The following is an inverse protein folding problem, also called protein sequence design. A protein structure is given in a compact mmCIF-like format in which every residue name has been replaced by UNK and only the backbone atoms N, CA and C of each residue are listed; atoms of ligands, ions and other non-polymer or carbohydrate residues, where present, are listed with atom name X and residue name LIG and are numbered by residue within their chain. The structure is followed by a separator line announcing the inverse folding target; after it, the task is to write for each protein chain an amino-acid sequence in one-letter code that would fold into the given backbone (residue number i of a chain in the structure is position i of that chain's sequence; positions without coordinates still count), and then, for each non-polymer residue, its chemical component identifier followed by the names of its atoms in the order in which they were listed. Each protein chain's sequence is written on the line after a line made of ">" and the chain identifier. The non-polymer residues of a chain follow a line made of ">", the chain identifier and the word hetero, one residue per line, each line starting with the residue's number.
data_IF_295268586322
#
_entry.id   IF_295268586322
#
_cell.length_a   1.000
_cell.length_b   1.000
_cell.length_c   1.000
_cell.angle_alpha   90.00
_cell.angle_beta   90.00
_cell.angle_gamma   90.00
#
_symmetry.space_group_name_H-M   'P 1'
#
loop_
_entity.id
_entity.type
_entity.pdbx_description
1 polymer ?
#
# COMPACT_ATOMS: atom_id res chain seq x y z
N UNK A 1 -7.42 12.62 27.78
CA UNK A 1 -5.62 12.15 26.81
C UNK A 1 -4.99 13.38 27.51
N UNK A 2 -3.71 13.24 28.15
CA UNK A 2 -2.56 13.94 28.04
C UNK A 2 -1.33 14.02 27.85
N UNK A 3 -0.58 14.98 27.82
CA UNK A 3 0.96 14.72 27.18
C UNK A 3 1.94 13.59 27.39
N UNK A 4 0.89 13.15 28.81
CA UNK A 4 1.68 11.73 28.86
C UNK A 4 1.44 10.35 28.07
N UNK A 5 0.45 10.36 27.42
CA UNK A 5 -0.53 9.57 26.70
C UNK A 5 0.23 9.60 25.43
N UNK A 6 0.57 11.09 24.78
CA UNK A 6 1.45 11.38 23.60
C UNK A 6 2.44 11.08 23.70
N UNK A 7 3.65 11.10 24.57
CA UNK A 7 4.47 11.00 24.75
C UNK A 7 4.86 9.54 24.56
N UNK A 8 4.57 8.74 25.47
CA UNK A 8 4.20 7.42 25.44
C UNK A 8 3.98 6.53 24.34
N UNK A 9 2.51 6.90 23.83
CA UNK A 9 2.47 6.28 22.43
C UNK A 9 3.13 6.62 20.79
N UNK A 10 3.65 8.18 21.36
CA UNK A 10 4.93 8.09 19.93
C UNK A 10 6.54 8.00 20.56
N UNK A 11 6.97 7.55 21.54
CA UNK A 11 7.76 7.06 21.40
C UNK A 11 8.23 5.48 21.03
N UNK A 12 6.87 4.48 21.44
CA UNK A 12 6.79 3.83 21.33
C UNK A 12 6.41 3.48 19.77
N UNK A 13 5.90 4.53 18.73
CA UNK A 13 5.87 4.82 17.83
C UNK A 13 7.15 4.47 16.68
N UNK A 14 8.34 5.15 17.93
CA UNK A 14 9.44 5.72 17.49
C UNK A 14 10.16 4.17 17.58
N UNK A 15 10.12 2.99 18.19
CA UNK A 15 10.71 2.10 18.61
C UNK A 15 10.19 0.86 17.30
N UNK A 16 8.92 1.22 17.07
CA UNK A 16 8.50 0.25 15.83
C UNK A 16 8.11 0.45 14.38
N UNK A 17 8.29 1.53 14.06
CA UNK A 17 7.74 1.91 12.56
C UNK A 17 9.25 2.23 12.01
N UNK A 18 9.73 1.85 11.15
CA UNK A 18 10.50 1.79 10.09
C UNK A 18 10.67 2.69 9.22
N UNK A 19 8.97 3.68 8.73
CA UNK A 19 9.46 5.07 8.67
C UNK A 19 9.95 5.96 9.70
N UNK A 20 9.39 5.86 10.88
CA UNK A 20 9.94 6.81 11.97
C UNK A 20 11.32 7.06 12.17
N UNK A 21 11.66 5.89 11.93
CA UNK A 21 13.41 5.16 12.29
C UNK A 21 14.05 5.77 11.50
N UNK A 22 14.03 5.81 10.05
CA UNK A 22 14.53 6.21 8.81
C UNK A 22 14.53 7.85 8.33
N UNK A 23 13.44 8.64 9.07
CA UNK A 23 13.25 9.82 8.50
C UNK A 23 13.52 10.57 9.97
N UNK A 24 13.03 10.39 11.19
CA UNK A 24 13.65 10.93 12.88
C UNK A 24 14.21 10.43 13.51
N UNK A 25 14.64 8.91 13.13
CA UNK A 25 15.69 8.24 14.18
C UNK A 25 16.33 8.72 15.29
N UNK A 26 16.49 8.87 16.52
CA UNK A 26 17.60 9.46 17.56
C UNK A 26 16.94 10.80 17.51
N UNK A 27 15.56 11.02 17.52
CA UNK A 27 14.64 11.65 18.27
C UNK A 27 13.40 11.17 18.83
N UNK A 28 13.38 12.13 20.03
CA UNK A 28 12.48 11.74 21.20
C UNK A 28 11.54 12.66 21.66
N UNK A 29 10.20 12.31 21.62
CA UNK A 29 9.22 13.11 21.97
C UNK A 29 9.38 13.27 23.49
N UNK A 30 8.97 14.71 24.06
CA UNK A 30 9.22 14.72 25.14
C UNK A 30 8.08 15.71 26.26
N UNK A 31 7.79 15.71 26.72
CA UNK A 31 6.56 16.43 27.75
C UNK A 31 6.87 17.56 27.88
N UNK A 32 6.32 18.99 27.40
CA UNK A 32 6.65 20.06 27.61
C UNK A 32 5.66 20.58 28.97
N UNK A 33 4.27 20.27 28.86
CA UNK A 33 3.14 20.33 30.25
C UNK A 33 1.90 19.71 29.83
N UNK A 34 1.24 19.42 30.81
CA UNK A 34 -0.36 18.35 30.61
C UNK A 34 -0.73 18.04 29.02
N UNK A 35 -0.70 19.19 28.30
CA UNK A 35 -1.20 19.57 27.01
C UNK A 35 -0.14 19.14 25.99
N UNK A 36 0.80 19.90 26.40
CA UNK A 36 2.12 20.30 24.97
C UNK A 36 3.14 19.56 25.34
N UNK A 37 3.32 18.86 23.72
CA UNK A 37 4.71 17.60 23.52
C UNK A 37 5.28 18.36 22.50
N UNK A 38 6.36 18.23 22.70
CA UNK A 38 7.82 18.46 21.80
C UNK A 38 8.23 17.42 21.20
N UNK A 39 8.58 17.55 19.91
CA UNK A 39 10.22 16.76 18.95
C UNK A 39 11.09 18.02 18.80
N UNK A 40 12.52 17.29 19.32
CA UNK A 40 13.46 17.99 18.88
C UNK A 40 14.20 17.01 17.75
N UNK A 41 14.13 17.49 16.46
CA UNK A 41 14.45 16.81 15.63
C UNK A 41 16.18 17.29 15.24
N UNK A 42 17.19 15.68 15.25
CA UNK A 42 18.32 15.51 14.54
C UNK A 42 18.89 16.39 13.50
N UNK A 43 18.10 16.31 12.45
CA UNK A 43 18.07 16.89 11.20
C UNK A 43 17.04 17.14 10.54
N UNK A 44 17.12 18.20 9.21
CA UNK A 44 15.02 18.64 8.88
C UNK A 44 14.54 17.24 8.38
N UNK A 45 13.33 17.47 8.69
CA UNK A 45 12.70 16.20 8.21
C UNK A 45 11.19 17.05 7.73
N UNK A 46 11.31 17.35 6.30
CA UNK A 46 10.40 18.16 5.86
C UNK A 46 8.72 17.33 5.65
N UNK A 47 9.26 16.01 5.35
CA UNK A 47 8.16 14.93 5.09
C UNK A 47 7.55 14.68 6.57
N UNK A 48 7.80 15.37 7.56
CA UNK A 48 7.52 14.19 8.97
C UNK A 48 6.07 14.30 9.18
N UNK A 49 5.18 15.40 8.52
CA UNK A 49 3.62 15.66 8.35
C UNK A 49 2.77 14.48 7.65
N UNK A 50 3.65 14.33 6.93
CA UNK A 50 3.14 13.27 5.67
C UNK A 50 3.40 11.86 6.27
N UNK A 51 4.35 11.34 6.90
CA UNK A 51 4.53 10.03 7.57
C UNK A 51 3.48 10.09 9.16
N UNK A 52 3.41 11.75 9.67
CA UNK A 52 2.28 10.95 10.88
C UNK A 52 1.07 10.74 10.40
N UNK A 53 0.54 11.31 9.26
CA UNK A 53 -1.30 11.55 8.89
C UNK A 53 -0.94 10.03 7.56
N UNK A 54 0.18 8.83 7.52
CA UNK A 54 0.22 7.64 6.86
C UNK A 54 -0.30 6.64 7.43
N UNK A 55 -1.96 6.22 6.85
CA UNK A 55 -2.63 5.43 7.18
C UNK A 55 -2.02 3.76 7.39
N UNK A 56 -0.87 3.44 7.02
CA UNK A 56 -0.04 2.79 7.39
C UNK A 56 1.18 2.86 8.86
N UNK A 57 0.73 1.94 9.15
CA UNK A 57 2.10 2.23 10.61
C UNK A 57 2.09 3.39 11.00
N UNK A 58 0.14 3.80 11.20
CA UNK A 58 -0.27 5.23 11.83
C UNK A 58 0.83 4.99 13.19
N UNK A 59 0.78 6.72 14.13
CA UNK A 59 0.93 6.93 15.52
C UNK A 59 -0.14 7.02 16.20
N UNK A 60 -0.50 5.93 16.63
CA UNK A 60 -2.04 5.51 16.85
C UNK A 60 -1.66 5.69 18.83
N UNK A 61 -2.75 6.46 19.00
CA UNK A 61 -2.55 7.87 20.51
C UNK A 61 -3.08 6.74 21.44
N UNK A 62 -3.10 6.37 22.32
CA UNK A 62 -3.45 5.69 23.98
C UNK A 62 -3.32 5.84 25.14
N UNK A 63 -3.86 5.71 25.91
CA UNK A 63 -3.33 5.73 27.27
C UNK A 63 -1.99 5.18 27.56
N UNK A 64 -1.29 5.73 28.22
CA UNK A 64 0.22 5.34 29.17
C UNK A 64 -0.22 4.24 29.66
N UNK A 65 -1.12 3.93 30.41
CA UNK A 65 -0.85 2.81 31.07
C UNK A 65 -1.08 1.50 29.99
N UNK A 66 -2.01 1.85 28.99
CA UNK A 66 -2.43 1.10 27.98
C UNK A 66 -0.36 0.21 26.75
N UNK A 67 0.17 1.47 27.09
CA UNK A 67 1.43 1.44 26.39
C UNK A 67 2.28 0.43 27.23
N UNK A 68 1.98 0.82 28.73
CA UNK A 68 3.02 0.76 29.58
C UNK A 68 2.72 -0.98 29.86
N UNK A 69 1.44 -1.10 30.20
CA UNK A 69 1.03 -2.94 30.19
C UNK A 69 0.69 -3.48 28.85
N UNK A 70 1.58 -3.12 27.85
CA UNK A 70 1.51 -3.89 26.61
C UNK A 70 2.47 -5.43 26.83
N UNK A 71 2.05 -6.73 26.07
CA UNK A 71 3.29 -7.85 25.69
C UNK A 71 3.88 -7.98 24.72
N UNK A 72 4.78 -8.71 25.30
CA UNK A 72 4.82 -9.23 23.52
C UNK A 72 4.56 -9.29 21.92
N UNK A 73 3.48 -9.07 22.59
CA UNK A 73 2.95 -9.36 20.91
C UNK A 73 1.40 -8.73 20.81
N UNK A 74 1.68 -7.30 21.97
CA UNK A 74 0.92 -5.79 21.68
C UNK A 74 0.57 -5.49 23.10
N UNK A 75 -0.27 -4.57 23.15
CA UNK A 75 -0.94 -4.03 23.70
C UNK A 75 -2.55 -4.60 23.62
N UNK A 76 -2.80 -4.50 25.21
CA UNK A 76 -4.04 -5.93 25.69
C UNK A 76 -5.19 -5.03 26.11
N UNK A 77 -5.19 -3.35 26.11
CA UNK A 77 -6.44 -2.67 25.85
C UNK A 77 -6.56 -2.25 24.76
N UNK A 78 -7.20 -1.73 23.87
CA UNK A 78 -7.59 -0.79 22.86
C UNK A 78 -8.48 0.71 23.12
N UNK A 79 -7.96 1.09 23.48
CA UNK A 79 -8.52 2.55 24.12
C UNK A 79 -8.10 3.54 23.40
N UNK A 80 -8.95 4.41 22.52
CA UNK A 80 -8.06 5.73 21.99
C UNK A 80 -9.48 6.60 22.17
N UNK A 81 -9.42 7.52 21.43
CA UNK A 81 -10.58 9.00 21.41
C UNK A 81 -11.37 8.99 20.15
N UNK A 82 -11.38 8.16 19.11
CA UNK A 82 -12.07 7.65 18.13
C UNK A 82 -13.76 7.63 18.24
N UNK A 83 -14.45 7.69 17.32
CA UNK A 83 -16.19 7.86 16.97
C UNK A 83 -16.45 6.63 17.63
N UNK A 84 -15.62 5.24 18.05
CA UNK A 84 -16.01 3.97 18.10
C UNK A 84 -15.25 3.26 19.23
N UNK A 85 -15.90 2.83 19.96
CA UNK A 85 -14.91 1.59 21.31
C UNK A 85 -15.33 0.41 20.57
N UNK A 86 -13.82 -0.15 20.50
CA UNK A 86 -13.33 -1.69 20.81
C UNK A 86 -14.78 -2.74 21.98
N UNK A 87 -15.50 -3.84 21.36
CA UNK A 87 -16.04 -4.24 21.83
C UNK A 87 -15.63 -5.43 22.06
N UNK A 88 -15.40 -6.35 21.19
CA UNK A 88 -15.37 -7.07 20.86
C UNK A 88 -14.42 -7.95 19.19
N UNK A 89 -13.63 -9.24 19.68
CA UNK A 89 -13.03 -9.24 18.15
C UNK A 89 -12.71 -11.44 19.04
N UNK A 90 -13.87 -11.59 17.73
CA UNK A 90 -13.79 -13.09 17.57
C UNK A 90 -12.89 -13.55 16.26
N UNK A 91 -12.00 -14.00 16.75
CA UNK A 91 -10.92 -14.16 15.67
C UNK A 91 -11.77 -15.55 14.69
N UNK A 92 -11.01 -15.20 13.50
CA UNK A 92 -11.56 -15.73 11.87
C UNK A 92 -13.21 -15.32 11.86
N UNK A 93 -13.61 -14.81 12.70
CA UNK A 93 -15.43 -14.13 12.41
C UNK A 93 -15.76 -13.00 12.35
N UNK A 94 -15.26 -12.33 13.51
CA UNK A 94 -15.92 -10.35 13.00
C UNK A 94 -15.16 -10.08 14.06
N UNK A 95 -14.87 -8.53 14.06
CA UNK A 95 -14.77 -7.88 14.98
C UNK A 95 -15.93 -6.71 14.95
N UNK A 96 -16.24 -6.48 16.18
CA UNK A 96 -16.90 -5.67 16.95
C UNK A 96 -16.80 -4.31 17.60
N UNK A 97 -17.34 -3.30 17.19
CA UNK A 97 -17.40 -1.78 18.08
C UNK A 97 -18.93 -1.73 18.14
N UNK A 98 -19.18 -0.54 19.10
CA UNK A 98 -19.95 0.20 19.71
C UNK A 98 -19.70 1.61 19.05
N UNK A 99 -20.65 2.38 19.29
CA UNK A 99 -20.68 4.29 18.93
C UNK A 99 -19.95 4.46 20.13
N UNK A 100 -18.53 5.33 20.24
CA UNK A 100 -18.55 6.01 21.48
C UNK A 100 -19.41 7.57 21.63
N UNK A 101 -20.09 7.43 22.66
CA UNK A 101 -21.12 8.65 22.57
C UNK A 101 -20.48 9.62 23.56
N UNK A 102 -19.29 9.43 23.51
CA UNK A 102 -18.54 10.66 24.45
C UNK A 102 -17.94 11.28 23.41
N UNK A 103 -17.80 11.10 21.78
CA UNK A 103 -17.23 11.25 20.87
C UNK A 103 -17.54 12.99 20.78
N UNK A 104 -16.79 13.81 20.50
CA UNK A 104 -16.87 15.00 20.04
C UNK A 104 -15.70 15.37 18.39
N UNK A 105 -16.78 15.44 17.57
CA UNK A 105 -16.64 15.95 16.28
C UNK A 105 -15.68 17.44 16.52
N UNK A 106 -14.29 17.65 15.60
CA UNK A 106 -13.48 18.74 16.02
C UNK A 106 -14.03 19.97 14.96
N UNK A 107 -15.52 19.88 14.58
CA UNK A 107 -16.00 21.06 14.32
C UNK A 107 -15.66 21.41 12.63
N UNK A 108 -14.85 20.52 11.92
CA UNK A 108 -14.52 21.17 10.22
C UNK A 108 -14.78 19.74 9.73
N UNK A 109 -15.25 19.67 8.26
CA UNK A 109 -15.43 18.29 7.19
C UNK A 109 -15.16 17.37 6.94
N UNK A 110 -15.23 15.90 7.09
CA UNK A 110 -14.30 14.59 6.92
C UNK A 110 -13.77 15.27 5.73
N UNK A 111 -12.53 14.79 5.90
CA UNK A 111 -11.87 14.52 4.68
C UNK A 111 -10.49 13.64 4.41
N UNK A 112 -11.08 11.97 3.59
CA UNK A 112 -10.09 11.14 3.90
C UNK A 112 -10.08 10.73 5.78
N UNK A 113 -9.16 10.82 6.23
CA UNK A 113 -9.27 10.79 7.92
C UNK A 113 -8.95 11.15 8.62
N UNK A 114 -9.60 12.43 8.51
CA UNK A 114 -9.42 14.10 9.05
C UNK A 114 -10.81 14.39 9.21
N UNK A 115 -10.84 15.40 10.02
CA UNK A 115 -12.51 15.77 10.36
C UNK A 115 -13.74 15.12 10.97
N UNK A 116 -14.78 15.38 10.78
CA UNK A 116 -15.41 15.20 11.48
C UNK A 116 -16.10 13.42 11.05
N UNK A 117 -15.77 12.91 12.14
CA UNK A 117 -15.47 11.10 11.87
C UNK A 117 -16.79 10.25 12.56
N UNK A 118 -18.27 11.79 13.13
CA UNK A 118 -19.14 11.00 13.34
C UNK A 118 -19.92 9.54 12.66
N UNK A 119 -20.14 8.76 13.84
CA UNK A 119 -21.07 7.31 13.63
C UNK A 119 -22.13 7.48 13.91
N UNK A 120 -23.05 7.27 13.03
CA UNK A 120 -24.49 7.36 13.13
C UNK A 120 -25.29 5.43 13.41
N UNK A 121 -24.65 4.91 13.34
CA UNK A 121 -24.56 3.02 13.74
C UNK A 121 -24.03 3.28 15.02
N UNK A 122 -25.40 2.73 16.04
CA UNK A 122 -25.01 2.33 17.23
C UNK A 122 -23.87 0.78 17.66
N UNK A 123 -23.49 0.13 16.27
CA UNK A 123 -23.03 -1.11 16.79
C UNK A 123 -22.60 -1.17 15.17
N UNK A 124 -20.97 -1.55 14.86
CA UNK A 124 -20.48 -2.05 13.67
C UNK A 124 -20.01 -3.65 13.64
N UNK A 125 -20.13 -4.11 12.95
CA UNK A 125 -19.51 -5.85 12.23
C UNK A 125 -18.66 -5.56 11.30
N UNK A 126 -17.49 -5.86 11.39
CA UNK A 126 -16.53 -5.98 10.52
C UNK A 126 -16.21 -7.37 10.07
N UNK A 127 -17.20 -8.21 9.30
CA UNK A 127 -16.82 -9.57 9.23
C UNK A 127 -15.54 -10.06 8.48
N UNK A 128 -15.06 -10.99 8.60
CA UNK A 128 -13.57 -11.42 8.17
C UNK A 128 -14.48 -13.20 6.90
N UNK A 129 -15.10 -12.38 5.87
CA UNK A 129 -15.78 -13.47 4.86
C UNK A 129 -14.61 -13.64 3.78
N UNK A 130 -13.49 -14.83 3.49
CA UNK A 130 -12.31 -14.48 2.73
C UNK A 130 -12.87 -15.11 1.26
N UNK A 131 -13.87 -15.88 0.94
CA UNK A 131 -14.77 -16.02 -0.21
C UNK A 131 -15.35 -14.68 -0.44
N UNK A 132 -14.81 -14.42 -1.88
CA UNK A 132 -15.66 -13.44 -2.52
C UNK A 132 -17.28 -13.88 -3.45
N UNK A 133 -17.09 -14.89 -3.40
CA UNK A 133 -18.89 -15.13 -3.63
C UNK A 133 -20.06 -15.52 -2.32
N UNK A 134 -19.00 -15.70 -0.90
CA UNK A 134 -19.91 -15.70 0.10
C UNK A 134 -19.96 -13.76 0.05
N UNK A 135 -19.22 -13.17 0.20
CA UNK A 135 -19.44 -11.55 0.43
C UNK A 135 -20.26 -11.11 -1.10
N UNK A 136 -20.27 -11.11 -2.67
CA UNK A 136 -21.38 -11.17 -3.21
C UNK A 136 -22.56 -11.86 -2.90
N UNK A 137 -22.81 -12.93 -2.60
CA UNK A 137 -24.29 -13.51 -1.76
C UNK A 137 -24.58 -12.63 -0.67
N UNK A 138 -23.97 -12.00 0.13
CA UNK A 138 -24.59 -11.70 1.32
C UNK A 138 -24.59 -9.92 1.03
N UNK A 139 -24.24 -9.32 0.49
CA UNK A 139 -24.45 -8.31 -0.04
C UNK A 139 -25.77 -8.27 -1.08
N UNK A 140 -26.06 -9.50 -1.47
CA UNK A 140 -27.51 -9.37 -2.77
C UNK A 140 -28.48 -9.92 -1.74
N UNK A 141 -28.37 -10.48 -0.63
CA UNK A 141 -29.36 -10.96 0.39
C UNK A 141 -30.12 -9.93 1.43
N UNK A 142 -29.00 -8.73 1.33
CA UNK A 142 -28.85 -7.82 2.54
C UNK A 142 -28.88 -8.37 4.16
N UNK A 143 -28.12 -9.41 3.98
CA UNK A 143 -26.91 -9.52 5.48
C UNK A 143 -25.84 -9.10 5.41
N UNK A 144 -25.07 -8.10 4.56
CA UNK A 144 -24.26 -7.35 4.83
C UNK A 144 -24.47 -6.24 4.09
N UNK A 145 -24.50 -4.68 4.49
CA UNK A 145 -24.91 -3.41 4.20
C UNK A 145 -23.43 -2.72 3.67
N UNK A 146 -22.18 -3.75 3.78
CA UNK A 146 -21.10 -3.30 2.77
C UNK A 146 -20.33 -4.24 2.78
N UNK A 147 -19.55 -4.32 1.35
CA UNK A 147 -18.89 -5.37 0.88
C UNK A 147 -17.63 -4.87 0.45
N UNK A 148 -16.00 -5.25 0.85
CA UNK A 148 -15.25 -4.99 -0.23
C UNK A 148 -14.39 -5.84 -1.16
N UNK A 149 -14.13 -5.38 -2.10
CA UNK A 149 -13.41 -6.90 -2.79
C UNK A 149 -14.48 -7.11 -3.41
N UNK A 150 -15.31 -6.92 -3.96
CA UNK A 150 -16.16 -7.56 -5.10
C UNK A 150 -14.94 -8.27 -6.42
N UNK A 151 -15.58 -9.10 -7.14
CA UNK A 151 -15.02 -9.83 -8.14
C UNK A 151 -15.39 -8.90 -9.68
N UNK A 152 -14.49 -8.72 -10.04
CA UNK A 152 -15.01 -8.24 -11.33
C UNK A 152 -16.20 -8.48 -11.99
N UNK A 153 -16.04 -10.25 -12.01
CA UNK A 153 -17.06 -11.31 -12.78
C UNK A 153 -18.03 -10.83 -12.18
N UNK A 154 -18.17 -10.26 -11.20
CA UNK A 154 -19.90 -10.06 -10.79
C UNK A 154 -20.48 -8.39 -10.87
N UNK A 155 -19.56 -8.03 -11.26
CA UNK A 155 -19.95 -6.27 -11.27
C UNK A 155 -21.55 -6.00 -12.18
N UNK A 156 -21.15 -6.63 -13.08
CA UNK A 156 -22.52 -6.86 -14.03
C UNK A 156 -23.59 -6.76 -13.53
N UNK A 157 -23.62 -8.06 -12.85
CA UNK A 157 -24.91 -8.10 -12.18
C UNK A 157 -24.98 -7.64 -10.85
N UNK A 158 -24.37 -6.72 -9.74
CA UNK A 158 -24.56 -6.40 -9.29
C UNK A 158 -25.27 -4.90 -9.10
N UNK A 159 -24.65 -4.70 -10.62
CA UNK A 159 -24.88 -3.09 -11.33
C UNK A 159 -26.45 -2.77 -12.03
N UNK A 160 -26.49 -4.34 -11.83
CA UNK A 160 -28.29 -4.55 -12.31
C UNK A 160 -29.19 -4.20 -11.26
N UNK A 161 -28.56 -4.69 -10.01
CA UNK A 161 -29.80 -4.45 -9.06
C UNK A 161 -30.05 -3.22 -8.30
N UNK A 162 -31.24 -2.44 -8.47
CA UNK A 162 -31.40 -1.50 -7.71
C UNK A 162 -31.19 -1.39 -6.47
N UNK A 163 -31.32 -1.90 -5.64
CA UNK A 163 -30.65 -2.02 -3.88
C UNK A 163 -29.03 -2.16 -3.41
N UNK A 164 -28.55 -2.03 -4.19
CA UNK A 164 -26.94 -2.20 -4.51
C UNK A 164 -26.30 -0.91 -4.90
N UNK A 165 -25.45 -0.63 -5.17
CA UNK A 165 -24.38 0.69 -5.28
C UNK A 165 -22.93 -0.11 -5.08
N UNK A 166 -22.20 0.76 -6.74
CA UNK A 166 -21.00 0.03 -6.83
C UNK A 166 -19.64 1.26 -6.54
N UNK A 167 -19.23 1.32 -5.73
CA UNK A 167 -18.29 2.43 -5.59
C UNK A 167 -16.77 1.70 -5.34
N UNK A 168 -16.10 3.42 -6.33
CA UNK A 168 -14.63 2.56 -6.81
C UNK A 168 -13.44 2.67 -5.54
N UNK A 169 -13.10 2.39 -5.06
CA UNK A 169 -11.64 2.33 -4.26
C UNK A 169 -10.68 2.32 -4.77
N UNK A 170 -9.46 3.29 -4.81
CA UNK A 170 -8.25 3.17 -5.11
C UNK A 170 -7.50 2.62 -3.97
N UNK A 171 -6.93 1.17 -4.48
CA UNK A 171 -5.87 0.67 -3.50
C UNK A 171 -4.43 1.20 -3.54
N UNK A 172 -3.76 0.92 -4.37
CA UNK A 172 -2.83 0.79 -4.76
C UNK A 172 -1.97 0.45 -5.62
N UNK A 173 -0.70 0.31 -6.35
CA UNK A 173 -0.15 0.38 -7.65
C UNK A 173 -0.16 -1.38 -7.43
N UNK A 174 0.00 -1.57 -8.60
CA UNK A 174 0.49 -3.16 -8.99
C UNK A 174 2.62 -2.55 -9.53
N UNK A 175 2.70 -3.75 -9.18
CA UNK A 175 4.37 -3.66 -9.88
C UNK A 175 5.08 -4.86 -9.71
N UNK A 176 6.01 -5.32 -10.37
CA UNK A 176 7.14 -6.27 -10.26
C UNK A 176 8.48 -6.33 -9.52
N UNK A 177 8.62 -6.69 -8.19
CA UNK A 177 9.37 -6.52 -7.00
C UNK A 177 10.70 -7.26 -7.45
N UNK A 178 11.70 -6.71 -7.49
CA UNK A 178 12.88 -7.31 -8.15
C UNK A 178 13.97 -7.22 -7.22
N UNK A 179 14.81 -8.05 -6.69
CA UNK A 179 15.81 -8.99 -5.87
C UNK A 179 17.29 -8.49 -6.45
N UNK A 180 17.48 -7.02 -5.94
CA UNK A 180 18.58 -6.49 -6.25
C UNK A 180 20.20 -7.00 -5.31
N UNK A 181 20.23 -7.47 -4.33
CA UNK A 181 21.23 -8.08 -3.51
C UNK A 181 21.23 -9.17 -3.78
N UNK A 182 20.73 -10.52 -4.78
CA UNK A 182 21.47 -11.47 -5.28
C UNK A 182 20.34 -11.77 -6.64
N UNK A 183 21.69 -13.00 -7.42
CA UNK A 183 20.99 -13.17 -8.41
C UNK A 183 21.16 -12.29 -9.87
N UNK A 184 20.14 -12.95 -10.78
CA UNK A 184 20.58 -12.06 -12.32
C UNK A 184 20.26 -9.93 -12.31
N UNK A 185 18.90 -10.00 -11.26
CA UNK A 185 18.66 -8.51 -11.08
C UNK A 185 19.30 -8.00 -10.40
N UNK A 186 20.52 -8.24 -9.84
CA UNK A 186 21.82 -7.45 -9.20
C UNK A 186 21.65 -6.61 -10.48
N UNK A 187 22.27 -6.84 -11.53
CA UNK A 187 22.70 -5.80 -12.88
C UNK A 187 21.45 -5.33 -13.49
N UNK A 188 22.31 -4.11 -13.33
CA UNK A 188 21.19 -3.36 -13.73
C UNK A 188 21.00 -3.19 -15.87
N UNK A 189 21.56 -3.98 -16.44
CA UNK A 189 21.07 -4.52 -17.69
C UNK A 189 20.12 -5.27 -18.00
N UNK A 190 19.91 -6.12 -16.86
CA UNK A 190 18.85 -7.65 -17.08
C UNK A 190 17.74 -6.91 -16.02
N UNK A 191 17.73 -5.96 -15.29
CA UNK A 191 16.43 -5.38 -14.93
C UNK A 191 16.22 -4.28 -15.99
N UNK A 192 16.75 -3.49 -16.98
CA UNK A 192 16.75 -2.89 -17.87
C UNK A 192 15.69 -3.69 -19.03
N UNK A 193 16.53 -4.87 -19.29
CA UNK A 193 15.82 -5.85 -19.95
C UNK A 193 14.80 -6.59 -19.99
N UNK A 194 14.40 -7.02 -18.65
CA UNK A 194 12.84 -6.88 -18.05
C UNK A 194 12.21 -5.80 -18.39
N UNK A 195 12.18 -4.71 -18.39
CA UNK A 195 11.51 -3.49 -18.01
C UNK A 195 11.06 -3.24 -19.87
N UNK A 196 11.75 -3.61 -20.90
CA UNK A 196 11.88 -3.35 -22.15
C UNK A 196 11.02 -4.60 -22.68
N UNK A 197 11.00 -5.43 -21.85
CA UNK A 197 10.58 -6.67 -22.79
C UNK A 197 9.18 -7.32 -22.38
N UNK A 198 8.79 -6.32 -20.91
CA UNK A 198 6.72 -6.44 -20.43
C UNK A 198 5.55 -5.62 -21.40
N UNK A 199 5.09 -6.33 -22.16
CA UNK A 199 3.46 -5.33 -22.04
C UNK A 199 2.93 -4.93 -20.76
N UNK A 200 2.83 -4.05 -20.36
CA UNK A 200 1.79 -3.44 -18.99
C UNK A 200 0.29 -3.65 -18.80
N UNK A 201 0.52 -3.67 -20.49
CA UNK A 201 -1.65 -3.65 -21.04
C UNK A 201 -1.59 -5.04 -21.09
N UNK A 202 -1.21 -5.58 -21.67
CA UNK A 202 -1.33 -7.58 -21.32
C UNK A 202 -1.44 -7.90 -19.78
N UNK A 203 -0.49 -7.46 -19.78
CA UNK A 203 -0.34 -7.97 -17.63
C UNK A 203 -1.58 -7.64 -16.73
N UNK A 204 -2.11 -5.95 -17.06
CA UNK A 204 -3.02 -5.55 -16.26
C UNK A 204 -4.52 -6.18 -16.76
N UNK A 205 -4.66 -6.68 -18.12
CA UNK A 205 -5.71 -7.14 -18.60
C UNK A 205 -6.15 -8.49 -18.16
N UNK A 206 -5.20 -9.19 -17.23
CA UNK A 206 -5.53 -9.92 -16.53
C UNK A 206 -5.57 -10.03 -15.08
N UNK A 207 -5.15 -9.01 -14.61
CA UNK A 207 -4.74 -8.92 -13.25
C UNK A 207 -5.55 -7.93 -12.64
N UNK A 208 -6.54 -7.29 -13.49
CA UNK A 208 -7.54 -5.96 -13.47
C UNK A 208 -8.38 -6.56 -14.59
N UNK A 209 -9.67 -7.17 -14.87
CA UNK A 209 -9.90 -7.43 -16.34
C UNK A 209 -11.16 -6.02 -16.44
N UNK A 210 -11.34 -5.39 -15.61
CA UNK A 210 -11.89 -4.39 -15.40
C UNK A 210 -11.04 -2.59 -15.91
N UNK A 211 -10.92 -2.84 -17.37
CA UNK A 211 -10.13 -1.16 -17.89
C UNK A 211 -10.84 -0.13 -16.43
N UNK A 212 -11.90 0.00 -16.83
CA UNK A 212 -12.53 1.53 -15.62
C UNK A 212 -11.59 1.36 -14.17
N UNK A 213 -11.38 0.20 -13.98
CA UNK A 213 -10.17 -0.06 -12.41
C UNK A 213 -8.98 0.24 -12.95
N UNK A 214 -8.48 0.75 -13.46
CA UNK A 214 -6.86 0.53 -13.68
C UNK A 214 -6.50 2.16 -14.35
N UNK A 215 -5.85 2.06 -13.72
CA UNK A 215 -4.84 3.78 -13.95
C UNK A 215 -3.66 3.38 -14.49
N UNK A 216 -3.19 3.26 -15.35
CA UNK A 216 -1.97 3.05 -16.39
C UNK A 216 -0.93 4.42 -15.89
N UNK A 217 0.02 4.60 -15.33
CA UNK A 217 0.56 5.49 -14.61
C UNK A 217 2.28 5.30 -14.83
N UNK A 218 3.46 5.75 -14.98
CA UNK A 218 4.56 5.16 -14.84
C UNK A 218 5.18 5.71 -12.87
N UNK A 219 4.23 6.96 -12.73
CA UNK A 219 4.81 7.04 -11.46
C UNK A 219 4.88 5.62 -10.60
N UNK A 220 5.87 5.90 -9.18
CA UNK A 220 5.37 5.22 -8.19
C UNK A 220 4.78 5.69 -7.22
N UNK A 221 4.49 6.88 -7.56
CA UNK A 221 3.43 7.95 -6.35
C UNK A 221 2.36 8.14 -7.29
N UNK A 222 0.72 8.19 -6.52
CA UNK A 222 -0.67 8.24 -7.27
C UNK A 222 -0.46 9.22 -8.12
N UNK A 223 -0.88 9.52 -9.37
CA UNK A 223 -0.67 10.73 -10.53
C UNK A 223 -1.35 11.79 -9.81
N UNK A 224 -2.98 11.44 -9.03
CA UNK A 224 -3.59 12.58 -8.50
C UNK A 224 -3.28 13.01 -6.99
N UNK A 225 -2.18 12.79 -6.84
CA UNK A 225 -1.80 13.03 -4.67
C UNK A 225 -0.89 13.92 -5.16
N UNK A 226 -0.06 14.43 -4.31
CA UNK A 226 0.52 15.51 -3.53
C UNK A 226 1.72 15.45 -4.50
N UNK A 227 2.12 13.90 -4.47
CA UNK A 227 3.94 13.60 -5.12
C UNK A 227 3.89 12.50 -6.58
N UNK A 228 2.56 12.90 -7.10
CA UNK A 228 2.09 12.35 -8.83
C UNK A 228 3.52 12.99 -9.44
N UNK A 229 3.90 12.55 -10.20
CA UNK A 229 4.81 13.22 -11.05
C UNK A 229 5.15 11.99 -12.75
N UNK A 230 5.46 12.72 -14.08
CA UNK A 230 5.49 12.06 -15.12
C UNK A 230 6.96 12.04 -15.73
N UNK A 231 7.86 12.14 -14.78
CA UNK A 231 9.42 12.07 -14.58
C UNK A 231 9.64 11.13 -14.91
N UNK A 232 10.76 10.63 -15.84
CA UNK A 232 10.66 9.14 -16.16
C UNK A 232 9.97 8.25 -16.68
N UNK A 233 8.72 8.52 -17.01
CA UNK A 233 7.86 8.08 -18.16
C UNK A 233 7.78 7.53 -19.47
N UNK A 234 9.42 8.06 -20.36
CA UNK A 234 9.82 7.89 -21.40
C UNK A 234 10.55 6.02 -21.16
N UNK A 235 11.11 6.15 -19.99
CA UNK A 235 11.01 4.39 -19.51
C UNK A 235 10.37 3.06 -19.41
N UNK A 236 9.11 4.03 -19.14
CA UNK A 236 7.96 3.34 -19.02
C UNK A 236 6.93 2.28 -19.75
N UNK A 237 6.80 1.41 -19.59
CA UNK A 237 6.14 0.13 -20.94
C UNK A 237 5.98 0.41 -22.61
N UNK A 238 7.91 0.50 -22.86
CA UNK A 238 7.86 0.42 -24.10
C UNK A 238 8.06 -0.71 -25.07
N UNK A 239 7.89 -1.82 -24.68
CA UNK A 239 7.20 -2.93 -24.78
C UNK A 239 8.59 -2.89 -26.46
N UNK A 240 9.86 -2.92 -26.32
CA UNK A 240 10.55 -2.74 -27.14
C UNK A 240 11.44 -4.14 -26.85
N UNK A 241 11.07 -5.44 -27.21
CA UNK A 241 11.50 -6.99 -27.45
C UNK A 241 13.14 -6.35 -28.05
N UNK A 242 13.20 -6.34 -29.41
CA UNK A 242 14.25 -5.84 -29.88
C UNK A 242 15.57 -5.12 -28.32
N UNK A 243 15.36 -3.74 -28.24
CA UNK A 243 15.94 -3.44 -26.73
C UNK A 243 15.95 -4.71 -25.97
N UNK A 244 15.44 -5.29 -25.57
CA UNK A 244 15.19 -6.35 -24.58
C UNK A 244 16.27 -7.27 -24.78
N UNK A 245 16.26 -8.15 -26.04
CA UNK A 245 17.25 -8.66 -26.15
C UNK A 245 18.39 -7.93 -26.08
N UNK A 246 18.79 -6.99 -26.83
CA UNK A 246 19.91 -6.37 -26.93
C UNK A 246 20.62 -6.21 -25.30
N UNK A 247 20.08 -5.57 -24.60
CA UNK A 247 20.01 -5.57 -23.24
C UNK A 247 20.64 -6.43 -22.46
N UNK A 248 19.74 -7.79 -22.92
CA UNK A 248 20.17 -9.03 -22.11
C UNK A 248 21.51 -9.56 -22.80
N UNK A 249 21.57 -9.87 -24.04
CA UNK A 249 23.12 -10.02 -24.09
C UNK A 249 24.54 -9.62 -23.94
N UNK A 250 24.06 -8.23 -23.92
CA UNK A 250 24.96 -7.08 -23.23
C UNK A 250 25.29 -7.28 -21.95
N UNK A 251 24.23 -7.44 -21.28
CA UNK A 251 24.81 -8.45 -19.81
C UNK A 251 25.13 -9.15 -19.03
N UNK A 252 25.48 -9.83 -19.92
CA UNK A 252 26.37 -11.43 -20.18
C UNK A 252 25.55 -12.30 -19.43
N UNK A 253 23.88 -12.35 -19.13
CA UNK A 253 23.25 -13.36 -18.52
C UNK A 253 23.39 -14.27 -19.24
N UNK A 254 23.52 -15.45 -18.39
CA UNK A 254 24.19 -16.67 -18.93
C UNK A 254 22.93 -17.82 -19.14
N UNK A 255 21.37 -17.19 -18.53
CA UNK A 255 20.26 -18.64 -18.77
C UNK A 255 19.99 -18.87 -17.34
N UNK A 256 21.19 -18.52 -16.30
CA UNK A 256 20.50 -18.59 -14.75
C UNK A 256 18.85 -18.80 -14.51
N UNK A 257 18.33 -19.53 -14.26
CA UNK A 257 16.64 -19.46 -13.78
C UNK A 257 16.70 -17.76 -13.00
N UNK A 258 15.20 -17.45 -13.37
CA UNK A 258 15.25 -16.74 -12.80
C UNK A 258 13.78 -16.76 -11.78
N UNK A 259 14.14 -17.06 -10.46
CA UNK A 259 12.75 -17.36 -9.47
C UNK A 259 11.62 -16.17 -9.82
N UNK A 260 10.69 -16.66 -9.87
CA UNK A 260 9.54 -15.53 -9.52
C UNK A 260 8.37 -16.44 -8.72
N UNK A 261 8.33 -15.84 -7.83
CA UNK A 261 7.26 -16.47 -6.72
C UNK A 261 5.75 -15.43 -6.99
N UNK A 262 4.91 -16.49 -6.80
CA UNK A 262 3.17 -16.21 -6.98
C UNK A 262 2.57 -17.01 -6.05
N UNK A 263 0.93 -16.75 -5.82
CA UNK A 263 0.52 -17.50 -4.87
C UNK A 263 -0.91 -17.95 -5.27
N UNK A 264 -1.51 -19.05 -5.04
CA UNK A 264 -2.70 -19.30 -5.26
C UNK A 264 -4.10 -18.42 -4.02
N UNK A 265 -3.47 -17.94 -3.69
CA UNK A 265 -4.29 -16.63 -2.73
C UNK A 265 -5.10 -15.68 -3.22
N UNK A 266 -4.34 -15.09 -4.41
CA UNK A 266 -5.18 -14.19 -5.61
C UNK A 266 -4.67 -14.82 -7.19
N UNK A 267 -5.81 -15.70 -7.57
CA UNK A 267 -5.62 -16.24 -8.74
C UNK A 267 -5.45 -15.15 -9.68
N UNK A 268 -5.54 -14.29 -10.42
CA UNK A 268 -5.52 -13.43 -11.75
C UNK A 268 -3.79 -12.64 -10.96
N UNK A 269 -3.14 -13.24 -9.64
CA UNK A 269 -1.69 -12.69 -9.95
C UNK A 269 -0.92 -13.74 -10.17
N UNK A 270 -1.36 -14.98 -10.35
CA UNK A 270 -0.73 -16.33 -10.43
C UNK A 270 -0.46 -15.94 -12.74
N UNK A 271 -2.48 -15.78 -13.22
CA UNK A 271 -2.33 -15.22 -14.94
C UNK A 271 -1.45 -14.24 -14.77
N UNK A 272 -1.58 -12.98 -14.12
CA UNK A 272 -0.79 -11.78 -14.84
C UNK A 272 1.08 -12.53 -14.32
N UNK A 273 1.39 -13.31 -13.40
CA UNK A 273 2.80 -13.89 -13.44
C UNK A 273 3.09 -15.52 -14.15
N UNK A 274 2.01 -15.69 -15.37
CA UNK A 274 2.08 -16.40 -16.46
C UNK A 274 2.75 -15.58 -17.67
N UNK A 275 1.58 -14.50 -17.75
CA UNK A 275 1.74 -13.35 -18.84
C UNK A 275 3.50 -13.21 -18.87
N UNK A 276 3.54 -12.42 -17.53
CA UNK A 276 5.14 -11.76 -17.31
C UNK A 276 6.34 -13.18 -17.78
N UNK A 277 6.06 -14.53 -17.47
CA UNK A 277 6.95 -15.52 -17.66
C UNK A 277 7.00 -15.34 -19.32
N UNK A 278 6.05 -15.48 -19.77
CA UNK A 278 5.87 -15.86 -21.39
C UNK A 278 6.52 -14.42 -22.11
N UNK A 279 6.33 -13.17 -21.40
CA UNK A 279 6.91 -11.70 -21.94
C UNK A 279 8.64 -11.83 -21.74
N UNK A 280 9.48 -12.17 -20.89
CA UNK A 280 10.55 -12.70 -20.46
C UNK A 280 11.01 -13.89 -20.79
N UNK A 281 10.38 -14.61 -21.12
CA UNK A 281 10.84 -15.65 -21.71
C UNK A 281 10.68 -15.54 -23.30
N UNK A 282 10.32 -14.85 -23.94
CA UNK A 282 10.45 -14.59 -25.17
C UNK A 282 11.46 -13.43 -25.92
N UNK A 283 12.34 -12.96 -24.84
CA UNK A 283 13.22 -12.23 -24.80
C UNK A 283 14.54 -12.58 -24.63
N UNK A 284 14.12 -13.93 -24.05
CA UNK A 284 15.65 -14.80 -23.81
C UNK A 284 15.73 -15.32 -22.08
N UNK A 285 14.92 -15.08 -21.27
CA UNK A 285 15.31 -14.87 -19.66
C UNK A 285 14.48 -16.84 -19.76
N UNK A 286 15.72 -17.45 -18.64
CA UNK A 286 14.73 -18.62 -18.23
C UNK A 286 14.18 -18.47 -16.91
N UNK A 287 12.80 -18.45 -17.08
CA UNK A 287 11.88 -18.36 -15.79
C UNK A 287 11.05 -19.70 -15.16
N UNK A 288 11.58 -19.20 -13.57
CA UNK A 288 11.06 -20.99 -12.72
C UNK A 288 10.12 -20.07 -12.17
N UNK A 289 8.82 -20.00 -12.90
CA UNK A 289 7.58 -19.93 -11.99
C UNK A 289 7.47 -20.62 -10.80
N UNK A 290 7.40 -20.07 -9.45
CA UNK A 290 7.11 -20.94 -8.29
C UNK A 290 5.84 -20.46 -7.45
N UNK A 291 4.62 -21.21 -7.21
CA UNK A 291 3.13 -20.78 -7.04
C UNK A 291 3.13 -21.69 -5.07
N UNK A 292 2.49 -21.02 -4.45
CA UNK A 292 2.64 -20.95 -3.34
C UNK A 292 1.47 -20.84 -2.67
N UNK A 293 1.29 -21.31 -1.41
CA UNK A 293 0.34 -20.45 -0.42
C UNK A 293 0.42 -19.00 0.00
N UNK A 294 -0.12 -18.14 0.54
CA UNK A 294 0.22 -16.46 0.57
C UNK A 294 1.32 -16.82 1.70
N UNK A 295 1.40 -17.47 3.16
CA UNK A 295 2.22 -17.22 4.43
C UNK A 295 3.86 -17.90 3.46
N UNK A 296 3.57 -19.12 3.01
CA UNK A 296 4.72 -19.08 2.65
C UNK A 296 5.83 -18.69 1.28
N UNK A 297 4.97 -18.03 0.64
CA UNK A 297 4.92 -16.85 -0.61
C UNK A 297 5.86 -15.68 0.40
N UNK A 298 5.41 -15.25 0.92
CA UNK A 298 5.73 -14.08 2.38
C UNK A 298 6.85 -14.47 2.66
N UNK A 299 7.08 -15.85 3.56
CA UNK A 299 8.45 -16.26 3.85
C UNK A 299 9.69 -16.34 2.94
N UNK A 300 9.00 -17.40 1.86
CA UNK A 300 10.67 -17.19 1.22
C UNK A 300 11.03 -15.60 0.63
N UNK A 301 10.06 -14.90 0.45
CA UNK A 301 10.18 -13.51 -0.17
C UNK A 301 11.13 -12.78 0.74
N UNK A 302 10.88 -13.02 2.01
CA UNK A 302 12.55 -12.59 3.18
C UNK A 302 13.66 -12.67 2.96
N UNK A 303 13.85 -13.95 2.01
CA UNK A 303 15.03 -14.28 1.96
C UNK A 303 15.53 -14.13 0.24
N UNK A 304 16.46 -13.26 0.35
CA UNK A 304 16.83 -12.26 -1.12
C UNK A 304 17.83 -13.49 -1.87
N UNK A 305 18.27 -14.79 -1.42
CA UNK A 305 18.58 -16.60 -2.16
C UNK A 305 17.55 -17.27 -2.41
N UNK A 306 16.16 -16.76 -2.13
CA UNK A 306 14.97 -18.03 -2.85
C UNK A 306 14.14 -17.37 -3.53
N UNK A 307 14.54 -16.18 -4.12
CA UNK A 307 13.55 -15.45 -5.05
C UNK A 307 14.11 -14.78 -6.17
N UNK A 308 14.12 -14.19 -6.75
CA UNK A 308 14.07 -13.56 -8.10
C UNK A 308 13.21 -11.95 -8.01
N UNK A 309 12.07 -12.60 -8.79
CA UNK A 309 11.15 -11.44 -8.56
C UNK A 309 9.78 -12.13 -7.92
N UNK A 310 8.88 -11.03 -8.45
CA UNK A 310 7.37 -11.65 -8.12
C UNK A 310 6.28 -10.47 -8.30
N UNK A 311 5.57 -10.72 -8.63
CA UNK A 311 3.91 -9.88 -9.73
C UNK A 311 3.35 -9.44 -7.50
N UNK A 312 3.52 -8.29 -7.62
CA UNK A 312 2.58 -8.06 -6.19
C UNK A 312 1.60 -6.55 -6.51
N UNK A 313 1.15 -5.86 -5.72
CA UNK A 313 0.38 -4.66 -5.31
C UNK A 313 0.89 -4.09 -3.90
N UNK A 314 1.27 -2.97 -3.54
CA UNK A 314 1.47 -2.28 -2.18
C UNK A 314 0.35 -0.90 -2.35
N UNK A 315 -0.28 -0.89 -1.23
CA UNK A 315 -1.09 0.02 -0.78
C UNK A 315 -0.39 1.54 -0.92
N UNK A 316 -1.28 2.54 -1.40
CA UNK A 316 -1.08 3.73 -1.43
C UNK A 316 -0.19 4.45 -0.79
N UNK A 317 0.94 4.97 -1.06
CA UNK A 317 1.86 5.59 -0.06
C UNK A 317 1.65 7.15 0.14
N UNK A 318 1.37 7.92 0.76
CA UNK A 318 0.89 9.27 1.26
C UNK A 318 2.81 10.06 0.88
N UNK A 319 3.55 9.46 0.89
CA UNK A 319 5.07 10.31 0.48
C UNK A 319 6.04 9.10 -0.11
N UNK A 320 6.94 9.77 -0.67
CA UNK A 320 7.84 8.59 -1.55
C UNK A 320 8.65 7.56 -0.68
N UNK A 321 9.05 8.52 0.74
CA UNK A 321 9.84 7.39 1.88
C UNK A 321 8.67 6.61 2.26
N UNK A 322 8.17 6.56 2.11
CA UNK A 322 7.17 5.34 2.79
C UNK A 322 7.12 3.96 1.78
N UNK A 323 7.46 4.34 0.68
CA UNK A 323 7.19 3.14 -0.82
C UNK A 323 8.45 2.55 -0.26
N UNK A 324 7.59 0.92 -0.02
CA UNK A 324 8.50 -0.36 0.30
C UNK A 324 9.61 -0.87 -0.47
N UNK A 325 9.27 -0.52 -2.01
CA UNK A 325 9.58 -0.86 -3.18
C UNK A 325 11.08 -0.46 -3.29
N UNK A 326 11.09 0.87 -2.57
CA UNK A 326 12.13 1.94 -2.23
C UNK A 326 13.27 1.88 -0.26
N UNK A 327 12.88 0.29 -0.34
CA UNK A 327 13.85 0.54 1.00
C UNK A 327 14.78 -0.56 0.81
N UNK A 328 15.97 -0.15 1.94
CA UNK A 328 17.07 -1.17 1.79
C UNK A 328 16.73 -2.85 2.26
N UNK A 329 15.56 -3.18 2.52
CA UNK A 329 14.97 -4.02 3.58
C UNK A 329 13.92 -4.98 2.44
N UNK A 330 13.43 -6.19 2.60
CA UNK A 330 12.44 -6.95 1.79
C UNK A 330 11.45 -6.15 1.05
N UNK A 331 11.36 -6.55 -0.27
CA UNK A 331 10.47 -6.11 -1.38
C UNK A 331 11.29 -5.17 -2.60
N UNK A 332 12.25 -4.17 -1.70
CA UNK A 332 13.29 -3.51 -2.54
C UNK A 332 14.87 -3.60 -2.36
N UNK A 333 14.98 -4.22 -1.29
CA UNK A 333 16.61 -4.64 -1.71
C UNK A 333 17.30 -3.57 -2.56
N UNK A 334 16.93 -2.13 -2.19
CA UNK A 334 17.94 -1.22 -2.58
C UNK A 334 18.84 -0.97 -1.97
N UNK A 335 20.23 -0.86 -2.85
CA UNK A 335 21.19 -0.40 -1.73
C UNK A 335 21.92 0.92 -2.92
N UNK A 336 21.61 1.57 -3.83
CA UNK A 336 21.63 2.50 -4.39
C UNK A 336 22.02 3.49 -3.52
N UNK A 337 22.97 4.36 -4.02
CA UNK A 337 23.38 5.46 -2.96
C UNK A 337 22.46 7.05 -3.51
N UNK A 338 22.34 6.71 -4.84
CA UNK A 338 21.27 7.49 -5.11
C UNK A 338 19.57 7.98 -4.70
N UNK A 339 19.38 6.69 -4.15
CA UNK A 339 18.00 6.54 -3.42
C UNK A 339 18.41 7.30 -1.99
N UNK A 340 19.03 6.92 -1.30
CA UNK A 340 19.50 8.03 0.52
C UNK A 340 19.21 9.21 0.23
N UNK A 341 20.77 9.65 -1.04
CA UNK A 341 20.44 10.88 -1.18
C UNK A 341 19.37 11.75 -1.45
N UNK A 342 18.37 10.82 -2.83
CA UNK A 342 17.57 12.24 -2.92
C UNK A 342 16.48 11.46 -1.85
N UNK A 343 15.48 10.98 -0.87
CA UNK A 343 15.28 11.32 0.38
C UNK A 343 15.60 12.14 1.14
N UNK A 344 17.65 12.25 1.32
CA UNK A 344 17.49 13.03 1.72
C UNK A 344 17.22 14.75 1.55
N UNK A 345 17.94 14.65 -0.26
CA UNK A 345 17.70 15.84 -0.83
C UNK A 345 15.55 16.33 -0.28
N UNK A 346 15.36 15.54 -0.38
CA UNK A 346 13.77 15.66 -0.13
C UNK A 346 13.16 16.52 1.14
N UNK A 347 14.15 15.77 2.48
CA UNK A 347 13.33 16.12 3.81
C UNK A 347 14.33 17.17 3.85
N UNK A 348 15.23 17.74 3.33
CA UNK A 348 16.24 18.41 3.72
C UNK A 348 15.92 19.80 3.00
N UNK A 349 14.90 19.62 2.50
CA UNK A 349 14.11 20.81 0.92
C UNK A 349 14.03 21.82 1.62
N UNK A 350 14.48 23.30 1.39
CA UNK A 350 13.88 24.48 2.04
C UNK A 350 12.01 24.99 1.20
N UNK A 351 11.65 24.21 0.54
CA UNK A 351 9.89 24.20 -0.10
C UNK A 351 9.26 22.76 0.14
N UNK A 352 8.04 23.00 -0.19
CA UNK A 352 7.10 21.69 -1.09
C UNK A 352 7.78 21.50 -2.52
N UNK A 353 8.21 22.96 -3.20
CA UNK A 353 8.56 22.36 -4.33
C UNK A 353 9.64 22.14 -4.76
N UNK A 354 10.86 22.32 -3.71
CA UNK A 354 12.33 21.83 -4.19
C UNK A 354 11.89 20.08 -3.68
N UNK A 355 11.06 19.58 -2.91
CA UNK A 355 11.12 18.58 -2.54
C UNK A 355 10.10 17.38 -3.49
N UNK A 356 9.28 18.16 -4.13
CA UNK A 356 8.37 17.35 -5.33
C UNK A 356 9.64 17.68 -6.17
N UNK A 357 10.13 18.51 -6.81
CA UNK A 357 11.52 18.31 -7.93
C UNK A 357 12.60 17.24 -7.56
N UNK A 358 13.14 17.12 -6.26
CA UNK A 358 13.94 16.05 -5.98
C UNK A 358 13.40 14.58 -6.15
N UNK A 359 12.22 14.47 -5.55
CA UNK A 359 11.12 13.56 -6.09
C UNK A 359 10.97 12.76 -7.07
N UNK A 360 10.68 13.71 -7.85
CA UNK A 360 10.61 13.74 -9.66
C UNK A 360 12.02 13.39 -10.41
N UNK A 361 13.14 13.80 -9.77
CA UNK A 361 14.92 13.21 -10.34
C UNK A 361 14.74 11.97 -9.78
N UNK A 362 14.29 11.58 -8.50
CA UNK A 362 14.33 10.14 -8.08
C UNK A 362 13.87 9.30 -8.55
N UNK A 363 12.37 10.03 -8.67
CA UNK A 363 11.46 8.83 -9.23
C UNK A 363 12.09 8.35 -11.16
N UNK A 364 12.44 9.18 -11.91
CA UNK A 364 13.21 9.35 -12.76
C UNK A 364 14.32 8.59 -12.82
N UNK A 365 15.07 8.65 -11.58
CA UNK A 365 16.40 7.57 -11.66
C UNK A 365 15.78 6.34 -11.44
N UNK A 366 15.01 5.76 -10.78
CA UNK A 366 14.24 4.85 -10.25
C UNK A 366 13.70 3.23 -11.61
N UNK A 367 12.92 4.48 -12.11
CA UNK A 367 12.59 3.61 -13.55
C UNK A 367 13.00 3.83 -14.61
N UNK A 368 14.61 4.65 -15.16
CA UNK A 368 15.51 4.54 -15.41
C UNK A 368 16.42 3.43 -15.17
N UNK A 369 16.86 3.04 -14.00
CA UNK A 369 17.11 1.78 -13.25
C UNK A 369 16.32 0.91 -13.63
N UNK A 370 15.55 0.50 -14.06
CA UNK A 370 14.63 -0.56 -13.45
C UNK A 370 14.46 -0.86 -11.80
N UNK A 371 14.41 -0.50 -11.33
CA UNK A 371 14.35 -0.40 -9.71
C UNK A 371 13.17 -1.69 -9.25
N UNK A 372 12.26 -1.28 -10.23
CA UNK A 372 11.16 -2.28 -10.02
C UNK A 372 10.38 -1.88 -11.55
N UNK A 373 9.71 -3.06 -11.53
CA UNK A 373 8.53 -2.63 -13.03
C UNK A 373 7.47 -2.49 -12.07
N UNK A 374 7.42 -0.78 -12.43
CA UNK A 374 5.86 -0.18 -12.15
C UNK A 374 4.84 -0.80 -13.08
N UNK A 375 3.55 -1.04 -12.77
CA UNK A 375 3.08 -1.34 -13.79
C UNK A 375 1.32 -0.46 -14.08
N UNK A 376 0.69 -0.25 -12.51
CA UNK A 376 -0.27 0.43 -12.73
C UNK A 376 -1.15 0.62 -11.70
N UNK A 377 -1.54 1.60 -11.34
CA UNK A 377 -2.39 1.59 -10.45
C UNK A 377 -3.80 1.41 -10.41
N UNK A 378 -4.31 0.98 -9.21
CA UNK A 378 -5.99 -0.20 -9.49
C UNK A 378 -7.01 0.32 -8.57
N UNK A 379 -8.17 0.49 -8.78
CA UNK A 379 -8.81 0.75 -8.02
C UNK A 379 -9.85 -1.08 -7.53
N UNK A 380 -10.25 -1.40 -6.65
CA UNK A 380 -11.35 -2.25 -6.10
C UNK A 380 -12.74 -1.56 -6.20
N UNK A 381 -13.51 -2.70 -6.91
CA UNK A 381 -14.98 -2.15 -6.28
C UNK A 381 -15.48 -2.96 -5.34
N UNK A 382 -15.87 -2.02 -4.56
CA UNK A 382 -16.80 -2.02 -3.30
C UNK A 382 -18.59 -2.05 -3.59
N UNK A 383 -19.24 -3.09 -3.07
CA UNK A 383 -20.53 -2.67 -3.11
C UNK A 383 -21.17 -2.50 -1.68
N UNK A 384 -22.12 -1.66 -1.30
CA UNK A 384 -23.20 -1.17 -0.52
C UNK A 384 -24.48 -1.36 -0.61
N UNK A 385 -25.18 -1.43 0.50
CA UNK A 385 -26.39 -1.48 0.09
C UNK A 385 -27.22 0.26 -0.53
N UNK A 386 -27.92 0.20 -1.12
CA UNK A 386 -28.60 1.31 -1.62
C UNK A 386 -28.70 2.36 -0.46
N UNK A 387 -29.70 1.74 0.52
CA UNK A 387 -29.87 2.49 2.00
C UNK A 387 -28.65 3.19 2.49
N UNK A 388 -27.80 2.72 2.56
CA UNK A 388 -26.35 2.91 3.07
C UNK A 388 -25.92 4.04 2.38
N UNK A 389 -26.25 5.92 2.93
CA UNK A 389 -26.12 7.01 2.28
C UNK A 389 -24.43 7.61 2.84
N UNK A 390 -24.20 8.42 1.86
CA UNK A 390 -22.70 8.85 1.98
C UNK A 390 -21.59 8.18 2.15
N UNK A 391 -21.49 6.81 2.05
CA UNK A 391 -20.57 6.46 1.86
C UNK A 391 -19.15 6.53 0.99
N UNK A 392 -18.06 6.65 1.99
CA UNK A 392 -16.64 7.20 0.90
C UNK A 392 -15.85 6.21 1.45
N UNK A 393 -15.21 5.21 0.63
CA UNK A 393 -13.96 4.15 0.87
C UNK A 393 -12.86 5.19 0.94
N UNK A 394 -12.02 5.25 1.89
CA UNK A 394 -10.93 5.46 2.04
C UNK A 394 -9.88 4.54 2.49
N UNK A 395 -8.60 4.00 1.93
CA UNK A 395 -7.58 2.95 2.67
C UNK A 395 -8.64 2.47 3.08
N UNK A 396 -9.69 1.63 2.78
CA UNK A 396 -10.42 0.00 3.10
C UNK A 396 -11.56 0.93 3.69
N UNK A 397 -12.69 0.09 4.56
CA UNK A 397 -13.71 0.10 4.59
C UNK A 397 -13.79 1.48 5.60
N UNK A 398 -13.46 2.78 5.53
CA UNK A 398 -14.41 3.84 6.50
C UNK A 398 -15.71 4.32 6.21
N UNK A 399 -16.18 3.88 7.70
CA UNK A 399 -17.71 4.19 7.93
C UNK A 399 -18.13 5.89 8.47
N UNK A 400 -17.34 6.62 8.34
CA UNK A 400 -17.69 7.95 9.03
C UNK A 400 -18.20 8.57 7.72
N UNK A 401 -19.68 9.06 9.04
CA UNK A 401 -20.76 10.16 8.41
C UNK A 401 -21.51 9.39 7.46
N UNK A 402 -21.55 7.85 7.81
CA UNK A 402 -22.12 7.27 6.47
C UNK A 402 -23.92 7.08 7.67
N UNK A 403 -24.73 7.04 7.08
CA UNK A 403 -26.09 6.98 7.71
C UNK A 403 -26.93 5.95 7.15
N UNK A 404 -28.28 5.19 7.71
CA UNK A 404 -28.95 4.37 6.56
C UNK A 404 -30.31 5.70 6.56
N UNK A 405 -30.73 5.33 5.15
CA UNK A 405 -32.25 6.02 4.73
C UNK A 405 -33.09 5.54 5.15
N UNK A 406 -33.50 4.24 5.75
CA UNK A 406 -34.48 3.25 6.34
C UNK A 406 -34.95 4.07 7.36
#
# INVERSE_FOLDING_TARGET
>A
MKADDVVASMNRWMELSPKAKTLIGGSVFEKVDDYTVKISLTKPALTLLNVLTSPCQFAAIMPEKCVNSRTSTGVTEYIGTGPMKFEEWKQDSYVRFSRNEEYTSPGYALTGEAGDKTIYYKEVYYYIVTDSSIRTAGIQSGEYDISQSISYDDLSMLQANPEIKIVNNTVGNYAVCLDKKNGPFENEKVRQAAQYAIDVDEIMAVVVPDEDYVDKYSSYMYKNGAWGTDSGSQYWNQKDTAKAKQLLQESGYDGTPIVMLSTTAYPTWVDGSLILKQQLEAVGFNVDLQIYDWATMLDMKKDPSKFDCALLWWPMATVPTALKLNQTTQDGWISFPEVSEGFEKMNSASSTEDAKQAWSDLNEFLLKTASSLSLAYFSEPYATASSVANYKPFIGMAIYGCYSNK
#
